data_IF_591340117351
#
_entry.id   IF_591340117351
#
_cell.length_a   1.000
_cell.length_b   1.000
_cell.length_c   1.000
_cell.angle_alpha   90.00
_cell.angle_beta   90.00
_cell.angle_gamma   90.00
#
_symmetry.space_group_name_H-M   'P 1'
#
loop_
_entity.id
_entity.type
_entity.pdbx_description
1 polymer ?
#
# COMPACT_ATOMS: atom_id res chain seq x y z
N UNK A 1 9.48 -6.64 8.52
CA UNK A 1 9.79 -6.16 7.05
C UNK A 1 9.55 -4.35 6.84
N UNK A 2 8.07 -4.57 6.95
CA UNK A 2 7.39 -2.81 6.68
C UNK A 2 7.61 -2.36 8.04
N UNK A 3 7.68 -2.99 9.28
CA UNK A 3 7.90 -1.82 10.31
C UNK A 3 9.19 -1.67 10.37
N UNK A 4 10.61 -2.61 10.19
CA UNK A 4 11.85 -2.13 9.75
C UNK A 4 12.19 -1.37 9.14
N UNK A 5 11.22 -0.99 8.06
CA UNK A 5 11.69 -0.05 6.97
C UNK A 5 11.06 1.35 7.74
N UNK A 6 10.24 0.86 8.66
CA UNK A 6 9.28 2.30 8.71
C UNK A 6 10.37 2.57 10.23
N UNK A 7 10.93 2.02 10.54
CA UNK A 7 11.81 2.52 11.96
C UNK A 7 13.29 3.17 11.29
N UNK A 8 13.71 2.41 10.00
CA UNK A 8 14.70 3.37 9.29
C UNK A 8 14.09 4.79 8.96
N UNK A 9 12.88 4.53 8.60
CA UNK A 9 12.46 6.25 7.85
C UNK A 9 12.29 7.27 8.89
N UNK A 10 11.91 6.93 10.08
CA UNK A 10 11.63 7.58 11.60
C UNK A 10 13.01 8.02 11.93
N UNK A 11 14.13 7.18 11.99
CA UNK A 11 15.93 7.34 12.03
C UNK A 11 16.61 8.57 11.03
N UNK A 12 15.65 8.41 9.99
CA UNK A 12 16.06 9.17 8.80
C UNK A 12 15.43 11.20 8.80
N UNK A 13 14.58 11.11 10.23
CA UNK A 13 13.89 12.30 10.57
C UNK A 13 12.53 12.06 9.97
N UNK A 14 12.08 11.21 9.05
CA UNK A 14 11.04 11.61 8.20
C UNK A 14 9.65 11.17 9.41
N UNK A 15 8.53 12.05 9.58
CA UNK A 15 7.23 11.46 10.10
C UNK A 15 6.94 10.44 9.44
N UNK A 16 6.75 9.17 9.57
CA UNK A 16 5.92 7.87 9.46
C UNK A 16 4.33 7.60 10.10
N UNK A 17 3.48 7.34 9.14
CA UNK A 17 2.19 7.15 9.62
C UNK A 17 2.03 5.73 9.00
N UNK A 18 1.97 4.47 9.40
CA UNK A 18 1.57 3.52 9.36
C UNK A 18 -0.41 3.46 8.88
N UNK A 19 -0.68 3.06 7.78
CA UNK A 19 -1.81 2.77 7.15
C UNK A 19 -2.02 1.81 7.34
N UNK A 20 -3.20 1.16 7.98
CA UNK A 20 -3.53 0.11 8.27
C UNK A 20 -5.03 -0.27 7.70
N UNK A 21 -5.20 -0.90 6.63
CA UNK A 21 -6.78 -0.93 5.99
C UNK A 21 -7.20 -1.91 7.22
N UNK A 22 -6.31 -3.44 7.69
CA UNK A 22 -7.24 -4.41 8.67
C UNK A 22 -6.41 -4.34 9.79
N UNK A 23 -7.10 -3.91 10.71
CA UNK A 23 -6.54 -3.07 12.60
C UNK A 23 -5.80 -4.69 12.98
N UNK A 24 -5.96 -5.93 12.15
CA UNK A 24 -5.59 -6.93 12.38
C UNK A 24 -4.34 -7.69 12.12
N UNK A 25 -3.26 -8.00 12.98
CA UNK A 25 -2.46 -9.26 12.57
C UNK A 25 -0.87 -8.80 12.96
N UNK A 26 -0.48 -10.40 13.32
CA UNK A 26 0.60 -10.50 14.22
C UNK A 26 2.10 -9.41 14.83
N UNK A 27 2.17 -8.36 13.47
CA UNK A 27 2.93 -7.47 13.61
C UNK A 27 2.48 -6.19 13.87
N UNK A 28 1.39 -6.15 14.41
CA UNK A 28 1.23 -4.96 15.66
C UNK A 28 1.89 -4.25 16.25
N UNK A 29 1.99 -5.77 17.71
CA UNK A 29 3.50 -5.18 18.49
C UNK A 29 4.69 -5.00 18.47
N UNK A 30 5.47 -5.15 16.99
CA UNK A 30 6.73 -4.45 16.48
C UNK A 30 6.83 -3.25 15.80
N UNK A 31 5.15 -2.81 16.22
CA UNK A 31 5.27 -1.49 15.41
C UNK A 31 6.42 -0.36 16.65
N UNK A 32 7.45 0.45 16.03
CA UNK A 32 8.03 1.48 16.48
C UNK A 32 7.27 2.28 17.11
N UNK A 33 7.51 2.70 18.74
CA UNK A 33 6.54 3.87 19.47
C UNK A 33 6.39 5.37 18.55
N UNK A 34 7.13 5.58 17.80
CA UNK A 34 7.37 6.75 16.99
C UNK A 34 6.73 6.45 15.85
N UNK A 35 6.19 5.34 15.59
CA UNK A 35 5.43 5.30 14.21
C UNK A 35 3.82 5.64 14.59
N UNK A 36 3.39 6.38 13.88
CA UNK A 36 1.67 6.56 14.30
C UNK A 36 1.06 5.79 13.32
N UNK A 37 0.33 4.96 13.95
CA UNK A 37 -0.86 3.86 13.80
C UNK A 37 -2.06 4.58 13.01
N UNK A 38 -2.33 5.05 12.16
CA UNK A 38 -3.40 5.12 11.39
C UNK A 38 -4.76 4.08 11.06
N UNK A 39 -5.70 3.52 11.74
CA UNK A 39 -6.73 2.51 10.97
C UNK A 39 -7.67 2.95 10.47
N UNK A 40 -7.72 2.47 9.29
CA UNK A 40 -8.88 2.35 8.39
C UNK A 40 -10.47 1.89 8.65
N UNK A 41 -10.25 1.13 9.93
CA UNK A 41 -11.07 0.10 10.18
C UNK A 41 -12.06 -0.42 9.60
N UNK A 42 -11.77 -0.79 8.47
CA UNK A 42 -12.59 -1.86 7.23
C UNK A 42 -12.08 -3.05 7.18
N UNK A 43 -12.62 -4.20 6.51
CA UNK A 43 -12.61 -5.62 6.75
C UNK A 43 -11.60 -6.13 5.66
N UNK A 44 -12.00 -5.28 4.67
CA UNK A 44 -10.97 -5.53 3.18
C UNK A 44 -10.23 -4.48 2.69
N UNK A 45 -9.19 -4.91 2.18
CA UNK A 45 -8.33 -3.78 1.45
C UNK A 45 -8.92 -2.73 0.35
N UNK A 46 -10.45 -3.61 -0.48
CA UNK A 46 -10.77 -2.61 -1.22
C UNK A 46 -12.10 -1.74 -0.56
N UNK A 47 -12.04 -2.37 0.19
CA UNK A 47 -13.37 -1.49 1.22
C UNK A 47 -12.66 -0.35 1.87
N UNK A 48 -11.58 -0.40 2.09
CA UNK A 48 -10.86 0.53 2.29
C UNK A 48 -10.45 2.09 1.66
N UNK A 49 -11.17 1.85 0.56
CA UNK A 49 -11.00 3.25 -0.03
C UNK A 49 -11.57 4.24 0.30
N UNK A 50 -12.73 4.74 0.42
CA UNK A 50 -13.30 5.86 1.35
C UNK A 50 -12.46 6.34 2.29
N UNK A 51 -12.14 5.57 3.13
CA UNK A 51 -11.43 5.88 4.61
C UNK A 51 -9.78 6.20 4.27
N UNK A 52 -9.23 5.72 2.98
CA UNK A 52 -8.16 6.25 2.84
C UNK A 52 -8.20 7.20 1.68
N UNK A 53 -8.95 8.02 0.90
CA UNK A 53 -9.26 9.22 0.24
C UNK A 53 -9.55 9.98 1.41
N UNK A 54 -10.19 10.02 2.12
CA UNK A 54 -10.39 10.98 3.44
C UNK A 54 -9.59 11.37 4.23
N UNK A 55 -8.90 9.91 4.66
CA UNK A 55 -7.12 9.80 5.02
C UNK A 55 -5.88 10.84 4.31
N UNK A 56 -5.86 11.08 3.12
CA UNK A 56 -5.07 11.59 2.21
C UNK A 56 -5.81 13.32 2.15
N UNK A 57 -7.00 13.57 1.90
CA UNK A 57 -7.53 14.88 1.73
C UNK A 57 -7.32 15.32 3.07
N UNK A 58 -7.28 14.76 4.40
CA UNK A 58 -6.57 15.78 6.09
C UNK A 58 -5.34 15.75 6.01
N UNK A 59 -4.38 14.57 5.60
CA UNK A 59 -3.06 14.83 6.35
C UNK A 59 -2.13 15.38 5.51
N UNK A 60 -2.80 15.20 4.04
CA UNK A 60 -1.87 15.65 2.91
C UNK A 60 -0.75 14.80 3.02
N UNK A 61 -0.07 13.85 2.95
CA UNK A 61 1.60 12.84 3.10
C UNK A 61 2.06 13.60 1.83
N UNK A 62 3.54 13.90 1.78
CA UNK A 62 4.18 14.25 0.84
C UNK A 62 4.22 12.69 -0.33
N UNK A 63 4.29 11.60 0.41
CA UNK A 63 4.52 10.53 -0.03
C UNK A 63 3.50 9.51 0.23
N UNK A 64 3.47 8.40 -0.38
CA UNK A 64 2.38 6.99 -0.19
C UNK A 64 2.92 5.69 -0.31
N UNK A 65 3.77 4.75 0.58
CA UNK A 65 3.94 3.72 -0.03
C UNK A 65 2.86 2.38 0.16
N UNK A 66 2.97 1.60 -0.76
CA UNK A 66 1.92 0.70 -0.71
C UNK A 66 1.90 -0.37 -0.99
N UNK A 67 2.41 -0.88 0.17
CA UNK A 67 2.81 -2.81 -0.28
C UNK A 67 1.96 -3.41 -0.13
N UNK A 68 2.21 -4.20 -1.23
CA UNK A 68 0.67 -5.42 -2.18
C UNK A 68 -0.08 -5.34 -2.57
N UNK A 69 0.09 -6.02 -3.99
CA UNK A 69 -0.92 -5.60 -5.21
C UNK A 69 -1.76 -5.09 -4.88
N UNK A 70 -2.82 -5.35 -3.99
CA UNK A 70 -4.40 -4.97 -3.34
C UNK A 70 -4.21 -3.64 -2.85
N UNK A 71 -3.18 -3.17 -2.17
CA UNK A 71 -2.57 -2.14 -1.81
C UNK A 71 -2.54 -1.28 -2.58
N UNK A 72 -1.54 -1.48 -3.49
CA UNK A 72 -1.56 -0.33 -4.73
C UNK A 72 -3.05 0.27 -5.43
N UNK A 73 -3.40 -0.46 -5.92
CA UNK A 73 -4.84 -0.29 -6.27
C UNK A 73 -5.48 0.15 -5.56
N UNK A 74 -5.71 0.19 -4.26
CA UNK A 74 -6.55 1.10 -3.57
C UNK A 74 -6.09 2.05 -3.42
N UNK A 75 -4.36 2.71 -3.80
CA UNK A 75 -3.63 3.77 -3.47
C UNK A 75 -3.72 4.38 -4.65
N UNK A 76 -3.45 3.81 -5.90
CA UNK A 76 -4.17 4.43 -6.89
C UNK A 76 -5.74 4.47 -7.05
N UNK A 77 -6.69 4.00 -6.91
CA UNK A 77 -7.76 4.62 -7.10
C UNK A 77 -8.14 5.79 -5.98
N UNK A 78 -7.83 5.71 -4.75
CA UNK A 78 -7.58 6.98 -4.08
C UNK A 78 -6.62 7.86 -4.53
N UNK A 79 -6.28 8.34 -5.33
CA UNK A 79 -5.41 9.42 -6.09
C UNK A 79 -6.32 9.79 -6.97
N UNK A 80 -6.76 9.47 -7.49
CA UNK A 80 -7.78 9.72 -8.35
C UNK A 80 -8.89 10.60 -8.08
N UNK A 81 -9.19 10.11 -6.79
CA UNK A 81 -9.94 11.09 -6.13
C UNK A 81 -9.66 12.30 -5.15
N UNK A 82 -8.02 12.72 -5.02
CA UNK A 82 -7.63 13.64 -4.60
C UNK A 82 -6.35 14.70 -5.49
N UNK A 83 -7.16 16.15 -5.82
CA UNK A 83 -5.99 16.82 -6.07
C UNK A 83 -4.90 17.06 -5.17
N UNK A 84 -3.62 16.98 -5.83
CA UNK A 84 -2.40 17.08 -4.69
C UNK A 84 -2.50 15.64 -3.95
N UNK A 85 -2.36 14.98 -4.75
CA UNK A 85 -2.33 13.72 -4.20
C UNK A 85 -0.58 13.01 -4.14
N UNK A 86 0.03 12.56 -2.99
CA UNK A 86 1.30 11.70 -2.47
C UNK A 86 1.98 11.28 -3.67
N UNK A 87 3.39 11.81 -3.72
CA UNK A 87 3.67 10.70 -4.43
C UNK A 87 3.67 9.00 -4.32
N UNK A 88 3.29 8.29 -5.25
CA UNK A 88 2.76 6.81 -5.16
C UNK A 88 3.83 6.26 -5.77
N UNK A 89 4.42 5.68 -4.06
CA UNK A 89 5.17 4.28 -4.73
C UNK A 89 4.94 3.09 -4.66
N UNK A 90 4.87 1.66 -5.20
CA UNK A 90 4.40 0.69 -4.72
C UNK A 90 5.25 -0.25 -4.85
N UNK A 91 5.28 -1.19 -3.70
CA UNK A 91 5.75 -2.40 -3.05
C UNK A 91 4.95 -3.92 -3.26
N UNK A 92 5.99 -4.59 -3.96
CA UNK A 92 5.64 -6.06 -4.06
C UNK A 92 7.02 -6.86 -3.32
N UNK A 93 6.16 -7.75 -2.00
CA UNK A 93 6.53 -8.23 -1.08
C UNK A 93 6.68 -9.60 -1.70
N UNK A 94 6.51 -10.29 -2.59
CA UNK A 94 6.23 -11.50 -3.24
C UNK A 94 5.78 -11.06 -4.35
N UNK A 95 7.18 -12.60 -4.97
CA UNK A 95 7.44 -12.72 -6.12
C UNK A 95 6.25 -12.80 -7.16
N UNK A 96 5.53 -12.63 -8.49
CA UNK A 96 4.15 -12.85 -8.93
C UNK A 96 4.19 -13.91 -9.67
N UNK A 97 5.09 -14.49 -9.69
CA UNK A 97 5.62 -15.65 -10.75
C UNK A 97 4.84 -17.01 -9.63
N UNK A 98 5.63 -16.85 -8.40
CA UNK A 98 4.83 -17.89 -7.35
C UNK A 98 3.75 -17.90 -6.80
N UNK A 99 3.04 -16.57 -7.15
CA UNK A 99 1.63 -16.10 -6.40
C UNK A 99 0.25 -16.92 -7.60
N UNK A 100 0.96 -16.89 -9.25
CA UNK A 100 0.71 -17.55 -10.01
C UNK A 100 0.41 -19.00 -10.67
N UNK A 101 1.61 -19.61 -10.04
CA UNK A 101 1.72 -21.41 -9.84
C UNK A 101 0.62 -21.49 -9.90
N UNK A 102 -0.15 -23.19 -10.49
CA UNK A 102 -1.12 -23.70 -10.60
C UNK A 102 -2.56 -22.89 -11.06
N UNK A 103 -2.33 -21.69 -11.67
CA UNK A 103 -3.31 -20.73 -11.90
C UNK A 103 -3.78 -20.87 -13.20
N UNK A 104 -5.55 -21.47 -13.82
CA UNK A 104 -6.00 -21.08 -15.01
C UNK A 104 -5.16 -20.02 -15.80
N UNK A 105 -5.25 -20.12 -16.89
CA UNK A 105 -4.31 -19.06 -17.84
C UNK A 105 -5.50 -17.28 -18.23
N UNK A 106 -6.75 -17.51 -17.46
CA UNK A 106 -7.34 -16.49 -17.20
C UNK A 106 -7.42 -15.55 -16.33
N UNK A 107 -7.29 -15.98 -14.90
CA UNK A 107 -6.46 -16.31 -13.53
C UNK A 107 -5.96 -14.88 -14.20
N UNK A 108 -4.47 -15.91 -14.58
CA UNK A 108 -3.25 -15.36 -14.93
C UNK A 108 -3.48 -13.73 -16.00
N UNK A 109 -4.09 -13.80 -16.72
CA UNK A 109 -4.47 -13.00 -17.79
C UNK A 109 -5.15 -11.52 -17.33
N UNK A 110 -6.21 -12.17 -16.34
CA UNK A 110 -6.85 -10.75 -15.46
C UNK A 110 -6.20 -10.42 -14.51
N UNK A 111 -5.19 -11.15 -13.73
CA UNK A 111 -4.02 -10.68 -12.77
C UNK A 111 -2.93 -9.43 -13.76
N UNK A 112 -2.44 -9.77 -14.67
CA UNK A 112 -1.35 -9.48 -15.48
C UNK A 112 -2.33 -7.98 -15.83
N UNK A 113 -3.35 -8.15 -16.40
CA UNK A 113 -4.10 -7.02 -17.20
C UNK A 113 -4.41 -5.57 -15.99
N UNK A 114 -4.82 -6.53 -14.71
CA UNK A 114 -4.67 -5.28 -14.03
C UNK A 114 -3.38 -4.92 -13.50
N UNK A 115 -2.85 -5.74 -13.22
CA UNK A 115 -1.29 -4.73 -13.08
C UNK A 115 -1.01 -3.96 -14.05
N UNK A 116 -1.28 -4.06 -15.35
CA UNK A 116 -1.14 -3.12 -16.78
C UNK A 116 -2.03 -1.71 -16.31
N UNK A 117 -3.07 -2.08 -16.07
CA UNK A 117 -3.90 -1.29 -16.26
C UNK A 117 -3.50 0.12 -14.43
N UNK A 118 -3.79 -0.69 -13.40
CA UNK A 118 -3.17 0.19 -12.43
C UNK A 118 -2.05 0.89 -11.90
N UNK A 119 -0.91 0.01 -12.33
CA UNK A 119 0.55 0.13 -12.04
C UNK A 119 0.68 1.87 -12.53
N UNK A 120 0.03 1.75 -14.13
CA UNK A 120 0.20 2.88 -14.54
C UNK A 120 0.12 4.15 -14.02
N UNK A 121 -0.82 4.00 -12.47
CA UNK A 121 -1.02 5.59 -11.76
C UNK A 121 -0.28 5.58 -10.85
N UNK A 122 0.87 4.47 -10.40
CA UNK A 122 2.02 4.36 -9.55
C UNK A 122 3.33 5.12 -10.07
N UNK A 123 4.20 6.22 -9.42
CA UNK A 123 5.03 7.06 -9.99
C UNK A 123 6.69 5.89 -9.71
N UNK A 124 6.93 5.22 -8.67
CA UNK A 124 7.35 4.10 -8.80
C UNK A 124 7.24 2.79 -8.56
N UNK A 125 8.01 2.07 -8.59
CA UNK A 125 7.59 -0.04 -7.79
C UNK A 125 8.87 -0.32 -7.66
N UNK A 126 9.34 -0.74 -6.11
CA UNK A 126 10.33 -1.28 -5.22
C UNK A 126 10.11 -2.58 -5.34
N UNK A 127 10.93 -3.50 -5.74
CA UNK A 127 10.73 -4.98 -5.55
C UNK A 127 11.64 -5.40 -4.66
N UNK A 128 11.82 -6.49 -4.28
CA UNK A 128 12.54 -7.33 -3.07
C UNK A 128 12.79 -8.79 -3.73
N UNK A 129 14.27 -9.10 -4.15
CA UNK A 129 14.43 -9.88 -5.30
C UNK A 129 13.83 -10.57 -4.95
#
# INVERSE_FOLDING_TARGET
MITHLADGMVEAGFQVDLVLAKARGEHLAAIPSRVRVIRLGSRHTLTSLPALIRYLRRERPAALLAAKDRAIKVAVLARLFNRGAPRLVGRLGTTVSAALDGRSRLKRWMWFGGMRLFYRGVDSIVAVS
#
